data_IF_866707510245
#
_entry.id   IF_866707510245
#
_cell.length_a   1.000
_cell.length_b   1.000
_cell.length_c   1.000
_cell.angle_alpha   90.00
_cell.angle_beta   90.00
_cell.angle_gamma   90.00
#
_symmetry.space_group_name_H-M   'P 1'
#
loop_
_entity.id
_entity.type
_entity.pdbx_description
1 polymer ?
#
# COMPACT_ATOMS: atom_id res chain seq x y z
N UNK A 1 10.59 15.55 -7.30
CA UNK A 1 10.83 16.13 -5.80
C UNK A 1 9.69 15.41 -5.22
N UNK A 2 9.48 14.77 -4.71
CA UNK A 2 8.47 13.73 -4.01
C UNK A 2 8.33 14.62 -2.49
N UNK A 3 6.91 15.29 -2.42
CA UNK A 3 6.40 15.43 -1.04
C UNK A 3 6.05 14.24 -0.19
N UNK A 4 6.53 14.91 0.92
CA UNK A 4 6.47 13.46 1.65
C UNK A 4 5.56 14.20 2.75
N UNK A 5 4.29 13.08 3.75
CA UNK A 5 3.65 13.33 4.00
C UNK A 5 3.78 13.32 5.61
N UNK A 6 3.04 13.75 6.47
CA UNK A 6 2.82 14.00 7.84
C UNK A 6 1.75 13.43 8.52
N UNK A 7 1.62 11.81 8.40
CA UNK A 7 0.57 10.69 8.60
C UNK A 7 -0.03 10.63 7.31
N UNK A 8 -1.13 9.82 7.67
CA UNK A 8 -2.54 9.77 7.23
C UNK A 8 -2.45 8.23 6.83
N UNK A 9 -3.73 7.74 6.31
CA UNK A 9 -4.19 6.66 5.56
C UNK A 9 -4.66 6.23 4.06
N UNK A 10 -3.82 5.47 3.57
CA UNK A 10 -3.79 5.32 1.91
C UNK A 10 -5.01 4.47 1.63
N UNK A 11 -5.91 4.24 0.88
CA UNK A 11 -6.69 3.03 0.30
C UNK A 11 -6.26 3.11 -0.88
N UNK A 12 -5.31 1.60 -1.61
CA UNK A 12 -5.05 1.21 -2.57
C UNK A 12 -6.18 -0.21 -3.09
N UNK A 13 -6.76 0.69 -3.90
CA UNK A 13 -7.55 -0.27 -5.11
C UNK A 13 -7.64 -0.69 -6.20
N UNK A 14 -7.57 -1.76 -6.27
CA UNK A 14 -6.79 -2.89 -7.33
C UNK A 14 -5.62 -3.23 -7.32
N UNK A 15 -4.99 -2.88 -6.14
CA UNK A 15 -3.43 -3.22 -5.36
C UNK A 15 -2.47 -3.79 -6.00
N UNK A 16 -3.21 -4.60 -6.84
CA UNK A 16 -1.89 -6.13 -7.81
C UNK A 16 -0.68 -6.17 -7.06
N UNK A 17 0.57 -5.36 -6.99
CA UNK A 17 1.68 -5.74 -6.19
C UNK A 17 1.89 -4.77 -5.26
N UNK A 18 0.48 -3.91 -4.34
CA UNK A 18 0.49 -3.55 -3.41
C UNK A 18 1.87 -2.04 -3.70
N UNK A 19 2.31 -1.66 -4.90
CA UNK A 19 3.28 -0.79 -5.49
C UNK A 19 3.10 1.02 -4.52
N UNK A 20 1.73 1.19 -4.91
CA UNK A 20 1.13 2.63 -4.47
C UNK A 20 0.99 2.81 -2.77
N UNK A 21 0.36 1.65 -2.51
CA UNK A 21 0.48 1.76 -0.68
C UNK A 21 1.48 1.89 -0.17
N UNK A 22 2.59 1.08 -0.63
CA UNK A 22 4.01 1.13 -0.21
C UNK A 22 4.67 2.52 -0.29
N UNK A 23 4.46 2.70 -1.81
CA UNK A 23 5.24 4.58 -2.17
C UNK A 23 4.60 5.51 -1.25
N UNK A 24 2.98 4.92 -0.69
CA UNK A 24 2.56 6.29 0.25
C UNK A 24 2.96 6.13 1.60
N UNK A 25 3.16 4.61 2.38
CA UNK A 25 4.39 4.86 3.64
C UNK A 25 5.57 5.20 3.64
N UNK A 26 6.23 4.82 2.92
CA UNK A 26 7.36 5.06 2.48
C UNK A 26 7.51 6.37 2.71
N UNK A 27 6.69 7.70 2.09
CA UNK A 27 6.26 9.16 1.86
C UNK A 27 5.50 9.46 3.29
N UNK A 28 5.50 8.71 4.55
CA UNK A 28 5.13 9.15 5.39
C UNK A 28 3.75 9.14 5.63
N UNK A 29 2.78 8.06 5.47
CA UNK A 29 1.49 7.28 5.17
C UNK A 29 1.55 6.89 6.76
N UNK A 30 0.60 6.29 7.94
CA UNK A 30 0.58 5.65 8.89
C UNK A 30 0.43 4.21 8.40
N UNK A 31 -0.42 4.24 7.77
CA UNK A 31 -0.90 3.14 6.94
C UNK A 31 -1.51 3.15 5.70
N UNK A 32 -1.51 1.85 5.12
CA UNK A 32 -2.13 1.69 4.07
C UNK A 32 -3.03 0.44 4.12
N UNK A 33 -4.75 0.38 3.37
CA UNK A 33 -5.22 -0.62 2.95
C UNK A 33 -5.31 -0.96 1.35
N UNK A 34 -4.82 -2.43 1.47
CA UNK A 34 -4.99 -3.07 0.12
C UNK A 34 -6.25 -3.91 -0.63
N UNK A 35 -6.69 -3.35 -1.72
CA UNK A 35 -7.95 -4.41 -1.81
C UNK A 35 -7.90 -4.31 -3.33
N UNK A 36 -7.66 -5.72 -3.39
CA UNK A 36 -7.84 -6.56 -4.30
C UNK A 36 -8.50 -7.52 -4.60
N UNK A 37 -9.27 -8.03 -6.16
CA UNK A 37 -10.09 -9.34 -6.44
C UNK A 37 -9.32 -10.55 -6.65
N UNK A 38 -7.45 -10.43 -7.20
CA UNK A 38 -6.65 -11.19 -7.14
C UNK A 38 -6.08 -11.78 -6.11
N UNK A 39 -6.57 -13.14 -5.33
CA UNK A 39 -6.59 -13.48 -4.18
C UNK A 39 -4.73 -13.60 -4.00
N UNK A 40 -4.08 -14.22 -5.44
CA UNK A 40 -2.69 -14.02 -5.60
C UNK A 40 -1.87 -12.81 -5.53
N UNK A 41 -2.20 -12.03 -5.68
CA UNK A 41 -2.12 -10.34 -5.26
C UNK A 41 -2.18 -10.48 -3.53
N UNK A 42 -3.47 -10.54 -3.48
CA UNK A 42 -3.44 -10.23 -1.92
C UNK A 42 -2.63 -10.77 -1.03
N UNK A 43 -2.30 -12.20 -1.20
CA UNK A 43 -1.25 -13.96 -0.47
C UNK A 43 0.20 -12.73 -1.06
N UNK A 44 0.97 -11.98 -2.13
CA UNK A 44 2.08 -11.95 -2.13
C UNK A 44 1.86 -10.41 -1.32
N UNK A 45 0.96 -9.31 -0.95
CA UNK A 45 0.45 -8.22 -0.55
C UNK A 45 1.13 -8.46 1.14
N UNK A 46 0.50 -9.64 1.65
CA UNK A 46 0.42 -10.28 3.20
C UNK A 46 1.69 -10.25 3.62
N UNK A 47 2.81 -11.39 2.31
CA UNK A 47 3.80 -11.91 2.60
C UNK A 47 5.09 -10.51 2.72
N UNK A 48 5.05 -9.54 2.14
CA UNK A 48 5.39 -8.49 2.45
C UNK A 48 5.29 -7.79 3.70
N UNK A 49 4.11 -7.73 3.96
CA UNK A 49 3.75 -6.63 5.23
C UNK A 49 3.34 -7.61 6.56
N UNK A 50 3.81 -9.46 6.57
CA UNK A 50 4.14 -10.46 7.90
C UNK A 50 5.79 -10.46 7.98
#
# INVERSE_FOLDING_TARGET
>A
MGQFFNGGRVLDLYAGSGALGLEAVSRGYDSAVFVDINYAACEIIKKIFY
#
